data_IF_880397740211
#
_entry.id   IF_880397740211
#
_cell.length_a   1.000
_cell.length_b   1.000
_cell.length_c   1.000
_cell.angle_alpha   90.00
_cell.angle_beta   90.00
_cell.angle_gamma   90.00
#
_symmetry.space_group_name_H-M   'P 1'
#
loop_
_entity.id
_entity.type
_entity.pdbx_description
1 polymer ?
#
# COMPACT_ATOMS: atom_id res chain seq x y z
N UNK A 1 -40.72 -28.67 62.96
CA UNK A 1 -40.04 -27.32 62.30
C UNK A 1 -39.26 -27.46 60.95
N UNK A 2 -39.99 -27.00 59.63
CA UNK A 2 -38.87 -27.36 58.06
C UNK A 2 -38.52 -25.97 58.04
N UNK A 3 -37.13 -25.77 57.71
CA UNK A 3 -36.28 -24.75 57.70
C UNK A 3 -36.56 -24.83 56.09
N UNK A 4 -37.03 -24.05 55.19
CA UNK A 4 -37.04 -24.36 53.62
C UNK A 4 -35.51 -23.27 53.60
N UNK A 5 -34.26 -23.86 53.07
CA UNK A 5 -33.24 -23.05 52.05
C UNK A 5 -33.67 -22.67 50.71
N UNK A 6 -33.88 -21.13 50.56
CA UNK A 6 -33.91 -20.69 49.87
C UNK A 6 -32.48 -20.26 48.94
N UNK A 7 -32.33 -21.50 47.47
CA UNK A 7 -30.86 -20.95 47.21
C UNK A 7 -31.03 -19.69 46.38
N UNK A 8 -30.59 -19.25 45.94
CA UNK A 8 -30.75 -17.33 45.25
C UNK A 8 -29.20 -18.56 44.35
N UNK A 9 -29.87 -18.41 42.74
CA UNK A 9 -28.98 -18.48 41.58
C UNK A 9 -28.99 -16.88 40.99
N UNK A 10 -27.32 -16.89 41.04
CA UNK A 10 -27.46 -15.34 40.58
C UNK A 10 -26.70 -15.85 39.24
N UNK A 11 -27.71 -15.32 38.48
CA UNK A 11 -27.52 -15.38 36.80
C UNK A 11 -26.45 -14.36 36.05
N UNK A 12 -25.17 -14.20 36.76
CA UNK A 12 -24.00 -13.65 35.97
C UNK A 12 -24.57 -13.27 34.29
N UNK A 13 -25.19 -12.63 33.97
CA UNK A 13 -25.12 -12.28 32.34
C UNK A 13 -24.17 -11.78 31.95
N UNK A 14 -23.24 -12.36 31.02
CA UNK A 14 -22.76 -11.98 30.01
C UNK A 14 -22.91 -10.96 28.91
N UNK A 15 -22.87 -10.13 29.52
CA UNK A 15 -23.02 -9.03 28.04
C UNK A 15 -22.13 -9.12 27.51
N UNK A 16 -21.89 -9.99 26.49
CA UNK A 16 -20.99 -10.04 25.15
C UNK A 16 -21.14 -8.35 24.65
N UNK A 17 -19.99 -7.46 24.60
CA UNK A 17 -20.70 -6.07 23.94
C UNK A 17 -20.31 -6.52 22.25
N UNK A 18 -20.45 -5.39 21.25
CA UNK A 18 -20.28 -5.74 19.94
C UNK A 18 -18.69 -5.33 19.47
N UNK A 19 -17.94 -6.84 18.91
CA UNK A 19 -16.84 -7.23 18.87
C UNK A 19 -16.84 -5.96 17.83
N UNK A 20 -15.79 -4.74 17.52
CA UNK A 20 -15.69 -4.07 16.87
C UNK A 20 -15.01 -4.73 15.64
N UNK A 21 -14.98 -4.74 14.53
CA UNK A 21 -14.24 -5.52 13.16
C UNK A 21 -13.02 -4.75 13.09
N UNK A 22 -12.31 -5.15 13.16
CA UNK A 22 -10.60 -4.06 13.04
C UNK A 22 -11.04 -3.71 11.86
N UNK A 23 -10.99 -2.69 11.66
CA UNK A 23 -10.54 -1.77 9.95
C UNK A 23 -9.41 -2.54 9.21
N UNK A 24 -9.47 -2.98 8.09
CA UNK A 24 -8.43 -3.19 7.47
C UNK A 24 -7.55 -1.81 7.37
N UNK A 25 -6.37 -1.99 7.52
CA UNK A 25 -5.48 -0.76 7.22
C UNK A 25 -5.13 -0.38 6.06
N UNK A 26 -5.29 0.67 5.60
CA UNK A 26 -5.44 1.65 4.20
C UNK A 26 -4.69 2.94 4.15
N UNK A 27 -3.64 3.24 3.13
CA UNK A 27 -2.87 3.95 2.86
C UNK A 27 -3.25 5.12 1.71
N UNK A 28 -2.60 6.36 1.09
CA UNK A 28 -2.81 6.74 -0.06
C UNK A 28 -1.44 7.49 -0.30
N UNK A 29 -0.98 7.65 -1.83
CA UNK A 29 0.43 8.32 -2.05
C UNK A 29 -0.57 9.59 -2.59
N UNK A 30 -0.78 10.79 -2.82
CA UNK A 30 -0.70 11.54 -4.13
C UNK A 30 0.55 11.99 -4.14
N UNK A 31 0.82 11.65 -6.08
CA UNK A 31 1.59 12.29 -6.54
C UNK A 31 1.46 13.44 -7.29
N UNK A 32 2.62 13.63 -7.61
CA UNK A 32 3.30 15.34 -7.94
C UNK A 32 4.02 14.98 -8.59
N UNK A 33 4.45 16.08 -10.47
CA UNK A 33 5.41 15.77 -10.73
C UNK A 33 6.66 16.64 -10.71
N UNK A 34 7.49 16.27 -10.87
CA UNK A 34 8.90 17.81 -10.64
C UNK A 34 8.46 19.21 -10.23
N UNK A 35 7.78 19.62 -11.46
CA UNK A 35 6.62 20.69 -11.20
C UNK A 35 6.08 21.31 -10.07
N UNK A 36 5.58 20.29 -9.58
CA UNK A 36 4.93 20.26 -8.37
C UNK A 36 3.30 19.90 -8.96
N UNK A 37 2.86 19.51 -9.91
CA UNK A 37 1.29 19.42 -10.75
C UNK A 37 1.25 18.19 -10.17
N UNK A 38 -0.32 18.05 -9.96
CA UNK A 38 -0.78 16.81 -9.79
C UNK A 38 -0.79 15.86 -10.03
N UNK A 39 0.09 14.72 -10.25
CA UNK A 39 -0.28 13.44 -11.51
C UNK A 39 -2.15 12.28 -11.16
N UNK A 40 -1.75 12.29 -9.95
CA UNK A 40 -3.12 11.59 -9.51
C UNK A 40 -3.15 10.41 -7.75
N UNK A 41 -3.41 9.72 -8.02
CA UNK A 41 -3.15 9.05 -6.77
C UNK A 41 -2.77 7.67 -6.69
N UNK A 42 -2.45 6.76 -6.14
CA UNK A 42 -1.69 5.66 -5.50
C UNK A 42 -2.56 5.23 -4.54
N UNK A 43 -3.68 4.40 -4.23
CA UNK A 43 -4.47 4.07 -3.04
C UNK A 43 -3.79 2.47 -2.61
N UNK A 44 -3.78 2.34 -1.38
CA UNK A 44 -3.45 0.94 -0.77
C UNK A 44 -4.10 0.53 0.00
N UNK A 45 -4.96 -1.20 -0.13
CA UNK A 45 -6.03 -1.48 0.69
C UNK A 45 -5.31 -2.89 1.10
N UNK A 46 -5.09 -3.13 2.87
CA UNK A 46 -5.30 -4.61 3.23
C UNK A 46 -6.49 -5.78 2.48
N UNK A 47 -5.74 -6.42 2.14
CA UNK A 47 -6.76 -7.66 1.85
C UNK A 47 -6.32 -9.01 1.97
N UNK A 48 -6.86 -9.91 1.65
CA UNK A 48 -6.76 -11.23 2.49
C UNK A 48 -5.47 -11.71 2.40
N UNK A 49 -4.89 -12.01 1.23
CA UNK A 49 -3.50 -12.15 0.95
C UNK A 49 -2.81 -11.38 0.01
N UNK A 50 -2.57 -9.98 1.23
CA UNK A 50 -1.66 -8.96 1.14
C UNK A 50 -2.33 -7.49 0.89
N UNK A 51 -1.90 -6.42 -0.01
CA UNK A 51 -2.11 -5.65 -0.17
C UNK A 51 -2.75 -4.96 -1.49
N UNK A 52 -3.56 -4.58 -2.00
CA UNK A 52 -3.71 -4.75 -3.20
C UNK A 52 -3.77 -2.64 -3.41
N UNK A 53 -2.75 -2.59 -4.65
CA UNK A 53 -2.43 -1.54 -5.22
C UNK A 53 -3.51 -0.69 -6.26
N UNK A 54 -4.04 0.26 -5.86
CA UNK A 54 -4.26 0.77 -6.95
C UNK A 54 -3.92 2.48 -7.33
N UNK A 55 -4.11 2.11 -8.72
CA UNK A 55 -3.51 3.36 -9.56
C UNK A 55 -4.17 4.32 -10.18
N UNK A 56 -4.59 5.54 -9.97
CA UNK A 56 -5.27 6.36 -10.88
C UNK A 56 -4.57 8.04 -11.11
N UNK A 57 -4.09 7.69 -12.17
CA UNK A 57 -2.97 8.57 -12.31
C UNK A 57 -3.10 9.26 -13.64
N UNK A 58 -2.76 10.18 -14.07
CA UNK A 58 -2.88 11.27 -15.63
C UNK A 58 -1.76 12.51 -15.76
N UNK A 59 -1.67 12.69 -17.06
CA UNK A 59 -0.84 13.34 -17.38
C UNK A 59 1.17 12.90 -17.25
N UNK A 60 0.88 11.77 -17.82
CA UNK A 60 1.98 10.41 -17.77
C UNK A 60 2.28 10.52 -19.38
N UNK A 61 3.29 10.20 -19.38
CA UNK A 61 3.77 10.02 -21.42
C UNK A 61 3.15 8.94 -21.67
N UNK A 62 2.88 8.50 -22.76
CA UNK A 62 2.21 7.43 -23.52
C UNK A 62 2.97 6.01 -23.42
N UNK A 63 2.50 4.72 -22.71
CA UNK A 63 3.38 3.73 -22.81
C UNK A 63 3.63 2.82 -21.12
N UNK A 64 4.62 2.30 -20.92
CA UNK A 64 5.25 1.43 -19.63
C UNK A 64 5.93 2.55 -19.13
N UNK A 65 5.40 2.01 -17.74
CA UNK A 65 5.96 3.25 -16.45
C UNK A 65 6.70 2.12 -15.38
N UNK A 66 7.49 1.67 -14.92
CA UNK A 66 8.73 1.57 -14.11
C UNK A 66 7.09 2.57 -12.49
N UNK A 67 6.97 1.44 -11.40
CA UNK A 67 6.52 2.33 -10.31
C UNK A 67 7.02 1.49 -9.16
N UNK A 68 7.35 2.00 -8.38
CA UNK A 68 8.43 1.80 -7.05
C UNK A 68 8.05 2.38 -5.60
N UNK A 69 8.12 1.32 -5.09
CA UNK A 69 7.95 2.04 -3.21
C UNK A 69 9.38 2.57 -3.10
N UNK A 70 9.46 3.12 -2.70
CA UNK A 70 11.20 4.29 -1.80
C UNK A 70 11.53 4.16 -0.42
N UNK A 71 12.92 4.17 -0.27
CA UNK A 71 12.70 3.90 1.63
C UNK A 71 12.88 5.37 2.13
N UNK A 72 12.31 6.57 1.58
CA UNK A 72 12.05 7.47 2.25
C UNK A 72 10.80 8.33 1.70
N UNK A 73 9.98 8.98 2.14
CA UNK A 73 8.82 9.28 2.55
C UNK A 73 9.42 10.99 1.72
N UNK A 74 10.38 10.90 1.36
CA UNK A 74 11.02 12.37 0.84
C UNK A 74 11.23 12.76 -0.61
N UNK A 75 10.00 13.32 -0.92
CA UNK A 75 9.46 14.20 -2.66
C UNK A 75 10.66 15.37 -3.21
N UNK A 76 11.15 15.30 -2.42
CA UNK A 76 11.99 16.68 -2.85
C UNK A 76 12.52 16.84 -4.41
N UNK A 77 11.56 17.66 -5.09
CA UNK A 77 11.74 17.65 -6.63
C UNK A 77 13.09 18.77 -7.01
N UNK A 78 13.64 19.39 -5.98
CA UNK A 78 14.72 19.90 -6.12
C UNK A 78 16.15 18.95 -6.96
N UNK A 79 15.99 17.65 -6.13
CA UNK A 79 16.89 16.54 -5.75
C UNK A 79 16.57 15.53 -7.43
N UNK A 80 15.72 15.77 -8.26
CA UNK A 80 14.64 14.92 -9.13
C UNK A 80 13.81 13.88 -8.14
N UNK A 81 13.77 14.08 -7.42
CA UNK A 81 13.66 12.84 -6.35
C UNK A 81 14.25 11.93 -5.79
N UNK A 82 15.39 11.66 -6.44
CA UNK A 82 16.72 10.87 -5.65
C UNK A 82 16.71 10.84 -4.62
N UNK A 83 16.16 12.22 -3.71
CA UNK A 83 15.73 12.19 -1.63
C UNK A 83 14.88 10.96 -1.11
N UNK A 84 14.62 10.30 -2.38
CA UNK A 84 13.32 9.20 -2.21
C UNK A 84 14.51 7.80 -1.85
N UNK A 85 15.49 7.86 -1.91
CA UNK A 85 16.36 7.11 -1.64
C UNK A 85 16.37 5.78 -2.61
N UNK A 86 16.80 4.39 -2.07
CA UNK A 86 17.14 3.31 -3.12
C UNK A 86 15.51 2.99 -3.16
N UNK A 87 15.23 1.96 -4.10
CA UNK A 87 13.91 0.78 -4.01
C UNK A 87 13.60 0.18 -2.50
N UNK A 88 12.61 0.33 -1.55
CA UNK A 88 12.23 -0.34 -0.77
C UNK A 88 13.42 -1.69 -0.90
N UNK A 89 14.31 -2.18 0.00
CA UNK A 89 13.61 -3.69 0.66
C UNK A 89 13.84 -3.87 2.15
N UNK A 90 12.90 -5.23 2.39
CA UNK A 90 12.59 -5.30 3.79
C UNK A 90 13.35 -6.96 4.53
N UNK A 91 14.18 -7.68 3.21
CA UNK A 91 14.97 -8.49 3.17
C UNK A 91 16.19 -8.03 2.82
N UNK A 92 16.98 -8.13 4.16
CA UNK A 92 18.38 -8.12 3.40
C UNK A 92 19.33 -8.84 2.35
N UNK A 93 20.08 -8.45 1.45
CA UNK A 93 20.79 -8.75 0.38
C UNK A 93 19.47 -9.42 -0.74
N UNK A 94 17.99 -8.72 -0.97
CA UNK A 94 17.40 -8.94 -1.99
C UNK A 94 18.07 -7.71 -2.91
N UNK A 95 18.41 -8.12 -4.21
CA UNK A 95 18.20 -7.54 -4.89
C UNK A 95 17.15 -6.91 -6.40
N UNK A 96 16.59 -5.54 -7.18
CA UNK A 96 16.09 -4.85 -7.47
C UNK A 96 15.69 -6.09 -9.36
N UNK A 97 14.41 -6.20 -9.32
CA UNK A 97 14.09 -6.99 -10.63
C UNK A 97 13.40 -8.06 -10.31
N UNK A 98 12.42 -7.98 -10.89
CA UNK A 98 11.60 -9.89 -11.22
C UNK A 98 12.37 -11.37 -11.79
N UNK A 99 13.26 -10.29 -12.34
CA UNK A 99 13.83 -11.51 -13.53
C UNK A 99 15.48 -11.45 -13.07
N UNK A 100 15.58 -10.87 -11.75
CA UNK A 100 17.12 -10.58 -11.38
C UNK A 100 16.86 -12.21 -10.56
N UNK A 101 18.33 -12.68 -10.57
CA UNK A 101 18.49 -13.95 -9.35
C UNK A 101 19.05 -13.06 -7.84
N UNK A 102 18.14 -13.57 -7.26
CA UNK A 102 18.15 -12.94 -6.08
C UNK A 102 16.71 -11.97 -5.10
N UNK A 103 16.40 -10.94 -6.92
CA UNK A 103 14.95 -10.41 -6.55
C UNK A 103 13.88 -11.38 -6.34
N UNK A 104 12.69 -10.55 -6.06
CA UNK A 104 12.29 -8.91 -6.19
C UNK A 104 12.84 -8.57 -5.01
N UNK A 105 12.57 -7.14 -4.57
CA UNK A 105 12.57 -6.22 -3.93
C UNK A 105 11.16 -6.00 -3.26
N UNK A 106 11.36 -5.43 -1.70
CA UNK A 106 9.94 -5.52 -1.12
C UNK A 106 8.66 -4.21 -2.07
N UNK A 107 9.88 -3.45 -2.52
CA UNK A 107 9.63 -2.20 -3.57
C UNK A 107 9.10 -2.74 -4.52
N UNK A 108 9.31 -3.26 -5.41
CA UNK A 108 9.12 -4.03 -6.62
C UNK A 108 7.77 -4.02 -6.99
N UNK A 109 7.44 -3.42 -8.05
CA UNK A 109 5.58 -3.53 -8.29
C UNK A 109 5.70 -3.92 -10.20
N UNK A 110 5.27 -4.86 -10.63
CA UNK A 110 4.95 -4.86 -12.09
C UNK A 110 4.69 -3.35 -12.97
N UNK A 111 5.30 -3.26 -14.02
CA UNK A 111 5.42 -2.17 -14.85
C UNK A 111 3.67 -1.79 -15.25
N UNK A 112 3.36 -0.63 -15.36
CA UNK A 112 1.76 0.05 -15.46
C UNK A 112 2.22 0.19 -16.84
N UNK A 113 0.52 0.84 -17.74
CA UNK A 113 0.78 1.16 -18.70
C UNK A 113 -0.06 2.28 -18.63
N UNK A 114 0.43 3.53 -19.03
CA UNK A 114 -0.55 4.83 -19.69
C UNK A 114 -1.15 4.51 -20.71
N UNK A 115 -2.49 5.54 -21.23
CA UNK A 115 -2.87 5.12 -22.64
C UNK A 115 -1.96 6.78 -23.41
N UNK A 116 -2.97 6.27 -24.34
CA UNK A 116 -2.69 7.47 -25.01
C UNK A 116 -2.79 8.86 -24.76
N UNK A 117 -3.75 8.70 -24.04
CA UNK A 117 -4.57 10.08 -23.27
C UNK A 117 -3.59 10.36 -21.46
N UNK A 118 -2.61 10.06 -21.49
CA UNK A 118 -2.46 9.88 -20.37
C UNK A 118 -2.42 9.38 -19.01
N UNK A 119 -3.75 8.91 -19.57
CA UNK A 119 -4.43 8.28 -18.10
C UNK A 119 -4.06 6.97 -18.14
N UNK A 120 -3.34 6.41 -16.69
CA UNK A 120 -3.22 5.07 -16.14
C UNK A 120 -4.06 4.59 -14.80
N UNK A 121 -4.76 3.94 -14.82
CA UNK A 121 -5.67 3.21 -14.26
C UNK A 121 -5.99 1.71 -13.68
N UNK A 122 -5.32 1.13 -13.15
CA UNK A 122 -4.84 -0.28 -12.89
C UNK A 122 -5.06 -0.51 -11.30
N UNK A 123 -5.25 -1.79 -11.23
CA UNK A 123 -4.37 -1.90 -9.93
C UNK A 123 -3.59 -3.62 -9.86
N UNK A 124 -3.02 -3.21 -9.26
CA UNK A 124 -1.73 -4.97 -8.63
C UNK A 124 -1.95 -5.43 -7.39
N UNK A 125 -1.78 -6.42 -7.03
CA UNK A 125 -1.98 -7.21 -5.65
C UNK A 125 -0.44 -7.95 -5.34
N UNK A 126 0.14 -7.49 -4.48
CA UNK A 126 1.30 -7.77 -3.63
C UNK A 126 1.43 -8.57 -2.04
N UNK A 127 2.34 -9.07 -2.06
CA UNK A 127 2.78 -9.75 -0.91
C UNK A 127 3.88 -9.60 -0.33
N UNK A 128 4.35 -8.39 -1.08
CA UNK A 128 5.93 -8.19 -0.29
C UNK A 128 6.20 -7.58 0.59
N UNK A 129 5.10 -6.16 1.25
CA UNK A 129 4.88 -5.41 2.44
C UNK A 129 3.66 -5.55 2.37
N UNK A 130 3.06 -5.19 3.76
CA UNK A 130 2.07 -5.09 4.44
C UNK A 130 1.83 -3.70 4.85
N UNK A 131 0.73 -3.13 5.26
CA UNK A 131 0.17 -1.71 6.20
C UNK A 131 -0.11 -1.89 7.40
N UNK A 132 0.34 -3.16 8.07
CA UNK A 132 0.01 -3.33 9.37
C UNK A 132 1.35 -3.00 10.09
N UNK A 133 1.48 -3.52 11.37
CA UNK A 133 3.08 -3.86 12.04
C UNK A 133 3.70 -4.43 12.06
N UNK A 134 4.87 -4.74 12.25
CA UNK A 134 6.00 -5.96 12.18
C UNK A 134 6.98 -5.87 10.68
N UNK A 135 7.83 -6.66 10.66
CA UNK A 135 9.22 -7.01 9.73
C UNK A 135 8.94 -6.56 8.39
N UNK A 136 7.43 -6.49 7.87
CA UNK A 136 6.90 -6.31 6.54
C UNK A 136 6.34 -5.10 6.53
N UNK A 137 5.93 -3.97 7.79
CA UNK A 137 5.56 -2.74 7.22
C UNK A 137 6.22 -2.26 6.52
N UNK A 138 5.52 -1.04 5.57
CA UNK A 138 5.41 0.10 4.78
C UNK A 138 6.15 1.51 5.97
N UNK A 139 5.99 1.26 7.34
CA UNK A 139 5.72 2.69 8.21
C UNK A 139 6.94 2.30 9.50
N UNK A 140 7.62 2.84 8.59
CA UNK A 140 8.82 3.17 9.55
C UNK A 140 8.87 4.76 9.68
N UNK A 141 10.07 4.68 10.29
CA UNK A 141 10.25 6.34 10.45
C UNK A 141 10.69 7.26 9.65
N UNK A 142 11.37 6.60 8.17
CA UNK A 142 11.71 7.45 7.45
C UNK A 142 10.33 7.92 6.01
N UNK A 143 9.70 6.96 6.52
CA UNK A 143 8.35 7.05 5.76
C UNK A 143 8.77 5.81 4.57
N UNK A 144 7.65 6.36 3.76
CA UNK A 144 8.40 5.81 1.93
C UNK A 144 7.44 6.45 0.52
N UNK A 145 8.27 6.64 -0.39
CA UNK A 145 7.39 7.03 -1.44
C UNK A 145 6.89 6.27 -2.32
N UNK A 146 6.04 6.32 -2.84
CA UNK A 146 5.98 6.03 -4.00
C UNK A 146 6.43 6.69 -5.68
N UNK A 147 7.16 6.02 -6.75
CA UNK A 147 8.05 6.49 -7.61
C UNK A 147 7.61 6.36 -8.73
N UNK A 148 6.98 7.24 -9.50
CA UNK A 148 6.70 6.67 -11.35
C UNK A 148 7.88 7.24 -11.87
N UNK A 149 8.40 6.12 -12.52
CA UNK A 149 9.75 6.58 -13.57
C UNK A 149 9.06 6.42 -15.13
N UNK A 150 10.33 7.64 -16.22
CA UNK A 150 9.84 8.22 -17.39
C UNK A 150 9.20 6.63 -18.40
N UNK A 151 10.00 5.36 -17.91
CA UNK A 151 10.26 4.24 -18.65
C UNK A 151 9.63 2.99 -18.09
N UNK A 152 9.30 2.09 -18.44
CA UNK A 152 9.05 0.92 -18.02
C UNK A 152 10.62 0.39 -17.77
N UNK A 153 10.40 -0.63 -16.46
CA UNK A 153 11.62 -1.40 -15.33
C UNK A 153 11.68 -2.62 -16.92
N UNK A 154 12.94 -2.95 -16.68
CA UNK A 154 13.63 -4.31 -17.94
C UNK A 154 13.61 -5.32 -16.95
N UNK A 155 13.04 -5.36 -15.43
CA UNK A 155 13.32 -5.90 -14.55
C UNK A 155 14.49 -6.90 -14.16
N UNK A 156 15.54 -6.49 -14.37
CA UNK A 156 16.69 -6.92 -14.23
C UNK A 156 18.18 -6.07 -13.98
N UNK A 157 18.26 -4.90 -14.73
CA UNK A 157 19.39 -3.80 -14.47
C UNK A 157 19.46 -3.23 -13.34
N UNK A 158 20.38 -3.61 -12.41
CA UNK A 158 20.75 -2.73 -11.26
C UNK A 158 21.06 -1.11 -11.50
N UNK A 159 20.43 -0.35 -10.42
CA UNK A 159 19.75 -0.65 -9.54
C UNK A 159 18.12 -0.01 -9.35
N UNK A 160 17.97 -0.26 -10.60
CA UNK A 160 16.53 0.39 -11.12
C UNK A 160 15.87 0.17 -12.35
N UNK A 161 16.46 -1.18 -13.19
CA UNK A 161 15.68 -1.55 -13.86
C UNK A 161 15.43 -0.59 -15.30
N UNK A 162 16.33 0.02 -15.57
CA UNK A 162 16.82 1.03 -16.68
C UNK A 162 15.59 1.86 -17.26
N UNK A 163 14.86 2.30 -16.02
CA UNK A 163 13.36 2.68 -16.34
C UNK A 163 13.59 4.69 -16.60
N UNK A 164 14.61 5.19 -16.94
CA UNK A 164 15.02 6.35 -16.43
C UNK A 164 14.90 7.36 -15.73
N UNK A 165 14.36 8.56 -15.79
CA UNK A 165 14.10 9.58 -15.19
C UNK A 165 13.21 9.26 -14.12
N UNK A 166 13.20 9.62 -12.94
CA UNK A 166 12.22 9.54 -12.05
C UNK A 166 11.20 10.83 -12.51
N UNK A 167 9.39 11.04 -12.93
CA UNK A 167 9.15 11.54 -13.51
C UNK A 167 7.56 12.38 -12.05
N UNK A 168 7.56 11.28 -11.22
CA UNK A 168 6.55 11.78 -10.25
C UNK A 168 6.96 10.99 -8.85
N UNK A 169 6.02 11.99 -7.90
CA UNK A 169 6.62 11.39 -6.27
C UNK A 169 5.28 11.50 -5.47
N UNK A 170 5.53 10.49 -4.60
CA UNK A 170 4.07 11.16 -3.60
C UNK A 170 4.56 9.78 -2.43
N UNK A 171 4.56 10.66 -1.09
CA UNK A 171 5.02 10.11 0.14
C UNK A 171 3.23 9.23 0.41
N UNK A 172 3.83 7.99 1.13
CA UNK A 172 2.88 7.17 1.50
C UNK A 172 2.56 7.55 2.87
N UNK A 173 0.99 7.92 3.00
CA UNK A 173 0.12 7.88 4.27
C UNK A 173 -0.48 7.53 4.42
N UNK A 174 -0.76 7.17 5.76
CA UNK A 174 -1.67 6.02 6.47
C UNK A 174 -2.92 6.07 6.99
N UNK A 175 -4.27 6.09 6.23
CA UNK A 175 -5.35 6.27 6.32
C UNK A 175 -6.13 5.64 6.98
N UNK A 176 -7.66 5.96 7.55
CA UNK A 176 -8.45 5.06 8.06
C UNK A 176 -9.47 4.76 6.79
N UNK A 177 -9.18 3.48 6.17
CA UNK A 177 -9.77 3.22 5.22
C UNK A 177 -11.41 3.22 5.35
N UNK A 178 -12.26 3.36 4.45
CA UNK A 178 -13.95 3.56 4.62
C UNK A 178 -14.36 2.61 4.99
N UNK A 179 -15.15 2.33 6.12
CA UNK A 179 -15.77 1.95 6.92
C UNK A 179 -16.27 1.01 5.89
N UNK A 180 -16.13 -0.37 6.23
CA UNK A 180 -17.10 -1.89 4.86
C UNK A 180 -18.16 -1.33 5.16
N UNK A 181 -18.95 -0.70 3.78
CA UNK A 181 -20.50 -0.53 3.29
C UNK A 181 -20.84 -1.88 3.66
N UNK A 182 -22.03 -2.00 4.47
CA UNK A 182 -23.10 -2.97 5.06
C UNK A 182 -24.20 -3.12 3.47
N UNK A 183 -23.55 -4.29 2.76
CA UNK A 183 -25.05 -4.37 2.00
C UNK A 183 -26.37 -4.40 3.00
N UNK A 184 -26.69 -3.39 2.12
CA UNK A 184 -28.48 -3.16 2.40
C UNK A 184 -28.84 -4.45 2.43
N UNK A 185 -29.30 -5.12 3.88
CA UNK A 185 -30.11 -6.52 4.20
C UNK A 185 -29.58 -7.29 4.60
N UNK A 186 -28.03 -6.92 4.78
CA UNK A 186 -27.32 -8.28 5.19
C UNK A 186 -27.45 -8.88 6.79
N UNK A 187 -28.00 -9.80 7.19
CA UNK A 187 -28.29 -10.16 8.28
C UNK A 187 -26.59 -9.84 9.31
N UNK A 188 -27.43 -9.87 10.86
CA UNK A 188 -26.58 -9.74 11.58
C UNK A 188 -25.40 -10.65 12.15
N UNK A 189 -24.67 -10.72 12.40
CA UNK A 189 -24.06 -11.72 12.56
C UNK A 189 -24.22 -12.49 13.64
N UNK A 190 -24.34 -14.05 13.20
CA UNK A 190 -24.61 -14.97 14.14
C UNK A 190 -23.26 -14.73 15.11
N UNK A 191 -24.00 -14.81 16.61
CA UNK A 191 -22.85 -14.87 18.03
C UNK A 191 -23.09 -16.29 18.09
#
# INVERSE_FOLDING_TARGET
MFRLLILCVAILGLVSGPALAARKAHAIARLVSREGKPVGTVDFATVTRGVLVTFDLHDLPPGPHAIHLHTSGNCDAKSAFTAAGPILTLIPGKQHGFLAEGGPEAGDLPNQFAGADGHLHASTLTSAFSLGNGKRSIFDRDGVAVIVDARGDDYRTQPLGNAGDRIACGVVIRTVGPAARRKPGAPPPKH
#
